data_IF_080293508674
#
_entry.id   IF_080293508674
#
_cell.length_a   1.000
_cell.length_b   1.000
_cell.length_c   1.000
_cell.angle_alpha   90.00
_cell.angle_beta   90.00
_cell.angle_gamma   90.00
#
_symmetry.space_group_name_H-M   'P 1'
#
loop_
_entity.id
_entity.type
_entity.pdbx_description
1 polymer ?
#
# COMPACT_ATOMS: atom_id res chain seq x y z
N UNK A 1 0.60 19.14 -12.39
CA UNK A 1 1.44 18.02 -12.06
C UNK A 1 1.27 17.74 -10.72
N UNK A 2 0.20 16.93 -9.96
CA UNK A 2 0.66 17.06 -8.46
C UNK A 2 1.75 16.16 -8.36
N UNK A 3 2.97 16.44 -7.54
CA UNK A 3 3.93 15.78 -7.64
C UNK A 3 3.49 15.27 -5.86
N UNK A 4 3.27 14.07 -5.94
CA UNK A 4 2.38 13.33 -4.89
C UNK A 4 3.71 12.60 -3.84
N UNK A 5 4.30 13.56 -3.38
CA UNK A 5 5.54 13.27 -2.59
C UNK A 5 4.61 11.86 -2.08
N UNK A 6 5.37 10.61 -2.74
CA UNK A 6 5.20 9.16 -2.27
C UNK A 6 6.25 9.26 -0.87
N UNK A 7 5.09 9.73 0.33
CA UNK A 7 5.97 9.54 1.52
C UNK A 7 5.64 7.93 2.17
N UNK A 8 6.98 7.82 1.20
CA UNK A 8 7.85 5.74 1.08
C UNK A 8 7.98 5.96 2.96
N UNK A 9 7.53 6.25 3.61
CA UNK A 9 7.46 5.88 5.28
C UNK A 9 6.81 5.09 5.92
N UNK A 10 7.21 4.32 6.94
CA UNK A 10 6.47 2.93 7.25
C UNK A 10 5.04 3.39 7.55
N UNK A 11 4.50 2.60 6.85
CA UNK A 11 2.41 2.78 7.28
C UNK A 11 2.11 1.81 7.59
N UNK A 12 0.99 2.40 8.29
CA UNK A 12 0.09 1.63 8.98
C UNK A 12 -1.17 0.83 8.00
N UNK A 13 -1.41 -0.64 7.87
CA UNK A 13 -1.83 -0.80 6.96
C UNK A 13 -3.54 -0.30 6.83
N UNK A 14 -4.44 0.08 8.00
CA UNK A 14 -5.06 0.72 8.43
C UNK A 14 -5.08 2.53 7.23
N UNK A 15 -4.12 2.85 7.85
CA UNK A 15 -4.12 4.59 6.93
C UNK A 15 -3.39 4.06 5.65
N UNK A 16 -2.76 3.04 5.25
CA UNK A 16 -2.97 3.06 3.42
C UNK A 16 -4.30 2.66 3.49
N UNK A 17 -5.40 2.08 3.59
CA UNK A 17 -6.68 1.68 3.23
C UNK A 17 -7.29 3.28 3.27
N UNK A 18 -7.17 3.86 4.29
CA UNK A 18 -8.17 5.17 4.40
C UNK A 18 -7.45 6.17 3.20
N UNK A 19 -5.77 6.01 2.81
CA UNK A 19 -5.38 6.76 1.87
C UNK A 19 -6.03 6.61 0.37
N UNK A 20 -5.98 5.17 0.48
CA UNK A 20 -6.40 4.09 -0.88
C UNK A 20 -8.02 4.81 -1.09
N UNK A 21 -8.91 4.92 -0.34
CA UNK A 21 -10.10 4.78 -0.20
C UNK A 21 -10.68 3.60 0.03
N UNK A 22 -10.34 2.92 0.14
CA UNK A 22 -11.02 1.47 0.17
C UNK A 22 -10.74 0.64 1.61
N UNK A 23 -11.88 -0.14 1.62
CA UNK A 23 -11.95 -1.31 3.03
C UNK A 23 -10.30 -2.06 3.19
N UNK A 24 -9.85 -1.71 4.39
CA UNK A 24 -9.05 -2.86 4.57
C UNK A 24 -8.75 -4.44 4.75
N UNK A 25 -10.12 -4.79 4.17
CA UNK A 25 -10.84 -6.06 3.84
C UNK A 25 -9.86 -6.24 2.09
N UNK A 26 -10.06 -4.84 1.45
CA UNK A 26 -9.97 -5.15 0.09
C UNK A 26 -8.79 -5.01 0.01
N UNK A 27 -7.84 -3.89 0.71
CA UNK A 27 -6.61 -3.85 0.44
C UNK A 27 -5.35 -5.25 0.79
N UNK A 28 -6.22 -5.93 1.60
CA UNK A 28 -5.44 -7.26 1.87
C UNK A 28 -5.70 -8.27 0.85
N UNK A 29 -7.06 -8.47 -0.02
CA UNK A 29 -6.94 -8.93 -0.84
C UNK A 29 -6.06 -8.59 -2.01
N UNK A 30 -5.90 -7.31 -2.10
CA UNK A 30 -5.49 -6.52 -3.48
C UNK A 30 -3.76 -7.23 -2.82
N UNK A 31 -3.39 -6.95 -1.45
CA UNK A 31 -1.98 -7.36 -1.27
C UNK A 31 -1.67 -8.80 -1.66
N UNK A 32 -2.34 -9.64 -1.39
CA UNK A 32 -2.10 -11.04 -2.20
C UNK A 32 -1.77 -11.37 -3.58
N UNK A 33 -2.76 -10.22 -4.18
CA UNK A 33 -1.80 -10.62 -5.86
C UNK A 33 -1.10 -10.03 -6.26
N UNK A 34 -0.07 -9.35 -5.06
CA UNK A 34 1.30 -8.46 -5.51
C UNK A 34 2.11 -9.45 -5.38
N UNK A 35 2.92 -10.09 -5.93
CA UNK A 35 3.83 -11.29 -6.18
C UNK A 35 4.85 -10.17 -5.43
N UNK A 36 5.54 -11.25 -4.44
CA UNK A 36 6.69 -10.49 -3.54
C UNK A 36 6.60 -9.88 -2.03
N UNK A 37 5.15 -9.38 -1.63
CA UNK A 37 4.69 -8.79 -0.68
C UNK A 37 4.01 -10.02 0.29
N UNK A 38 5.48 -10.49 1.39
CA UNK A 38 4.82 -10.91 2.17
C UNK A 38 4.63 -10.19 3.42
N UNK A 39 3.22 -9.43 3.78
CA UNK A 39 2.47 -8.80 4.82
C UNK A 39 2.02 -9.32 6.15
N UNK A 40 1.96 -11.06 6.00
CA UNK A 40 1.62 -11.61 6.14
C UNK A 40 0.56 -11.46 7.99
N UNK A 41 1.85 -10.92 8.97
CA UNK A 41 1.31 -10.86 10.20
C UNK A 41 1.63 -9.35 10.54
N UNK A 42 2.82 -8.83 9.70
CA UNK A 42 2.94 -7.31 10.41
C UNK A 42 1.99 -6.27 10.20
N UNK A 43 1.84 -5.38 11.21
CA UNK A 43 0.70 -4.41 11.65
C UNK A 43 1.62 -3.12 10.43
N UNK A 44 3.00 -3.23 10.26
CA UNK A 44 3.66 -1.76 9.58
C UNK A 44 4.00 -1.93 8.13
N UNK A 45 3.84 -1.81 7.14
CA UNK A 45 4.35 -2.06 5.91
C UNK A 45 5.70 -0.86 5.77
N UNK A 46 6.87 -1.52 5.11
CA UNK A 46 7.87 -0.87 4.83
C UNK A 46 7.37 -0.15 3.66
N UNK A 47 8.35 1.03 3.70
CA UNK A 47 8.34 1.95 2.39
C UNK A 47 8.60 1.18 1.53
N UNK A 48 9.37 0.56 0.41
CA UNK A 48 9.40 -0.40 -0.69
C UNK A 48 7.68 -1.21 -0.55
N UNK A 49 7.44 -1.36 0.33
CA UNK A 49 6.58 -2.54 0.38
C UNK A 49 4.58 -1.30 0.23
N UNK A 50 4.61 -0.44 0.59
CA UNK A 50 3.60 0.58 0.34
C UNK A 50 3.73 1.23 -1.30
N UNK A 51 5.01 1.33 -1.55
CA UNK A 51 5.05 1.58 -2.92
C UNK A 51 4.65 0.43 -4.19
N UNK A 52 4.80 -0.10 -3.83
CA UNK A 52 4.24 -1.79 -4.77
C UNK A 52 3.14 -1.87 -4.68
N UNK A 53 2.23 -1.72 -3.19
CA UNK A 53 0.75 -1.39 -3.40
C UNK A 53 0.11 -0.26 -4.23
N UNK A 54 1.11 0.67 -4.15
CA UNK A 54 0.56 2.07 -4.54
C UNK A 54 0.47 1.63 -6.09
N UNK A 55 1.75 1.70 -6.76
CA UNK A 55 1.94 1.03 -8.33
C UNK A 55 0.68 -0.35 -8.43
N UNK A 56 0.62 -0.77 -7.90
CA UNK A 56 -0.24 -2.07 -8.61
C UNK A 56 -1.98 -1.38 -8.56
N UNK A 57 -2.36 -0.51 -7.55
CA UNK A 57 -3.34 -0.09 -7.46
C UNK A 57 -3.24 1.23 -8.15
N UNK A 58 -2.44 1.43 -9.17
CA UNK A 58 -2.39 2.15 -10.02
C UNK A 58 -1.92 3.83 -10.16
N UNK A 59 -1.47 3.98 -8.69
CA UNK A 59 -1.14 5.40 -8.62
C UNK A 59 0.18 5.48 -8.98
N UNK A 60 0.71 6.10 -9.99
CA UNK A 60 2.37 6.59 -9.91
C UNK A 60 2.69 6.57 -11.49
N UNK A 61 1.67 7.16 -12.23
CA UNK A 61 1.68 7.25 -14.03
C UNK A 61 2.34 8.88 -14.06
#
# INVERSE_FOLDING_TARGET
MNEQNWDMKFMSKGDLAKKLNVSTETLRLKMKEIKGLDTSRRKLLYPWEVRLIYLHFGYGK
#
